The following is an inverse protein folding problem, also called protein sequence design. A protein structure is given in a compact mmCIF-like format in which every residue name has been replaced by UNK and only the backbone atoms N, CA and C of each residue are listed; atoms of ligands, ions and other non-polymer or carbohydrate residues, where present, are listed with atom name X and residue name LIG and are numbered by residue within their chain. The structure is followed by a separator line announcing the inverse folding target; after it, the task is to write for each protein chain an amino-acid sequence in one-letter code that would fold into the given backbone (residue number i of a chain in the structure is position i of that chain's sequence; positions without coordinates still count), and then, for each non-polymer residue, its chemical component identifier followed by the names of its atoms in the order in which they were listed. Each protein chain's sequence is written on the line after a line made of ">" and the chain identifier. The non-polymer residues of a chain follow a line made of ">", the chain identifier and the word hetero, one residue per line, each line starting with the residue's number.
data_IF_594290851794
#
_entry.id   IF_594290851794
#
_cell.length_a   1.000
_cell.length_b   1.000
_cell.length_c   1.000
_cell.angle_alpha   90.00
_cell.angle_beta   90.00
_cell.angle_gamma   90.00
#
_symmetry.space_group_name_H-M   'P 1'
#
loop_
_entity.id
_entity.type
_entity.pdbx_description
1 polymer ?
#
# COMPACT_ATOMS: atom_id res chain seq x y z
N UNK A 1 -90.02 -24.71 37.02
CA UNK A 1 -89.64 -26.72 36.54
C UNK A 1 -89.63 -26.59 35.22
N UNK A 2 -88.88 -27.61 34.57
CA UNK A 2 -88.60 -27.71 33.25
C UNK A 2 -87.57 -26.81 32.05
N UNK A 3 -86.72 -26.92 31.94
CA UNK A 3 -85.46 -27.91 30.98
C UNK A 3 -85.64 -26.86 29.98
N UNK A 4 -84.56 -27.03 29.06
CA UNK A 4 -83.38 -27.89 29.02
C UNK A 4 -82.52 -27.70 28.20
N UNK A 5 -81.29 -27.69 28.41
CA UNK A 5 -79.77 -27.87 27.45
C UNK A 5 -80.00 -27.97 25.71
N UNK A 6 -79.08 -27.90 25.11
CA UNK A 6 -77.92 -27.31 24.83
C UNK A 6 -77.67 -26.61 23.48
N UNK A 7 -76.85 -25.17 23.10
CA UNK A 7 -76.09 -25.64 22.24
C UNK A 7 -74.38 -25.30 22.90
N UNK A 8 -73.69 -26.04 22.16
CA UNK A 8 -71.76 -25.84 22.18
C UNK A 8 -71.58 -24.76 21.30
N UNK A 9 -70.60 -24.03 21.95
CA UNK A 9 -69.51 -23.53 21.53
C UNK A 9 -67.93 -23.32 22.41
N UNK A 10 -66.98 -24.18 21.81
CA UNK A 10 -65.91 -24.32 22.50
C UNK A 10 -64.98 -22.90 22.34
N UNK A 11 -64.70 -22.75 23.67
CA UNK A 11 -63.59 -21.16 23.11
C UNK A 11 -63.03 -21.71 24.45
N UNK A 12 -61.13 -22.10 23.81
CA UNK A 12 -59.82 -22.75 24.51
C UNK A 12 -59.53 -21.44 25.34
N UNK A 13 -58.79 -22.03 26.12
CA UNK A 13 -58.22 -21.09 27.84
C UNK A 13 -57.25 -20.23 27.28
N UNK A 14 -57.17 -19.23 28.15
CA UNK A 14 -55.78 -18.56 28.27
C UNK A 14 -54.83 -19.30 28.49
N UNK A 15 -53.71 -19.07 28.32
CA UNK A 15 -52.40 -19.33 28.58
C UNK A 15 -51.38 -18.04 28.84
N UNK A 16 -51.32 -17.34 30.18
CA UNK A 16 -50.18 -16.42 30.43
C UNK A 16 -48.34 -16.92 30.23
N UNK A 17 -47.95 -16.77 28.95
CA UNK A 17 -46.30 -16.92 28.88
C UNK A 17 -45.66 -15.02 29.66
N UNK A 18 -44.97 -15.38 30.52
CA UNK A 18 -44.40 -14.51 31.38
C UNK A 18 -43.14 -13.86 30.18
N UNK A 19 -43.18 -12.77 29.98
CA UNK A 19 -41.86 -11.96 28.61
C UNK A 19 -40.89 -12.28 29.74
N UNK A 20 -39.82 -13.86 29.81
CA UNK A 20 -38.35 -13.18 30.31
C UNK A 20 -37.59 -12.22 29.58
N UNK A 21 -37.17 -11.33 29.86
CA UNK A 21 -36.27 -10.25 29.38
C UNK A 21 -34.93 -11.45 29.07
N UNK A 22 -34.79 -11.75 27.58
CA UNK A 22 -33.75 -12.68 27.18
C UNK A 22 -32.25 -10.86 26.77
N UNK A 23 -31.26 -11.25 27.44
CA UNK A 23 -30.31 -10.29 26.96
C UNK A 23 -29.96 -9.97 25.80
N UNK A 24 -29.81 -8.95 25.01
CA UNK A 24 -29.39 -8.43 23.62
C UNK A 24 -27.71 -9.15 23.24
N UNK A 25 -27.99 -9.87 23.12
CA UNK A 25 -26.41 -10.27 22.40
C UNK A 25 -26.58 -9.70 21.30
N UNK A 26 -25.46 -8.48 21.38
CA UNK A 26 -24.94 -7.28 19.93
C UNK A 26 -23.54 -8.41 20.09
N UNK A 27 -23.97 -9.11 18.49
CA UNK A 27 -22.55 -10.17 17.78
C UNK A 27 -23.09 -10.23 16.46
N UNK A 28 -23.61 -8.77 15.99
CA UNK A 28 -23.06 -8.24 14.72
C UNK A 28 -21.51 -8.07 14.41
N UNK A 29 -20.66 -8.42 14.51
CA UNK A 29 -19.22 -8.35 13.93
C UNK A 29 -19.48 -8.96 12.58
N UNK A 30 -19.73 -6.89 11.88
CA UNK A 30 -19.81 -7.24 10.48
C UNK A 30 -18.39 -7.73 10.19
N UNK A 31 -18.66 -9.21 9.17
CA UNK A 31 -17.32 -9.68 8.69
C UNK A 31 -16.76 -8.05 7.84
N UNK A 32 -15.72 -8.04 8.06
CA UNK A 32 -14.84 -6.90 7.40
C UNK A 32 -14.63 -7.83 5.87
N UNK A 33 -15.33 -7.16 4.94
CA UNK A 33 -14.79 -7.09 3.63
C UNK A 33 -13.60 -6.58 2.88
N UNK A 34 -12.43 -7.37 2.36
CA UNK A 34 -11.24 -6.99 1.75
C UNK A 34 -12.27 -5.73 0.72
N UNK A 35 -11.52 -4.26 0.32
CA UNK A 35 -11.78 -3.38 -0.46
C UNK A 35 -10.87 -3.93 -1.83
N UNK A 36 -11.19 -3.22 -2.98
CA UNK A 36 -10.67 -3.32 -4.39
C UNK A 36 -9.23 -3.36 -4.03
N UNK A 37 -8.88 -3.14 -3.65
CA UNK A 37 -7.04 -3.04 -3.00
C UNK A 37 -6.65 -4.02 -2.29
N UNK A 38 -7.37 -5.21 -1.80
CA UNK A 38 -7.37 -6.19 -0.73
C UNK A 38 -6.99 -5.54 0.49
N UNK A 39 -7.23 -4.53 0.88
CA UNK A 39 -6.91 -4.17 2.88
C UNK A 39 -8.57 -4.12 3.83
N UNK A 40 -8.27 -4.33 4.92
CA UNK A 40 -9.07 -3.93 5.46
C UNK A 40 -8.97 -3.11 6.89
N UNK A 41 -9.47 -2.09 6.99
CA UNK A 41 -9.15 -0.94 7.80
C UNK A 41 -10.10 -1.12 8.98
N UNK A 42 -9.32 -0.87 10.27
CA UNK A 42 -9.81 -1.01 11.89
C UNK A 42 -9.34 0.18 12.68
N UNK A 43 -9.99 0.81 13.38
CA UNK A 43 -9.67 2.25 14.21
C UNK A 43 -9.42 1.64 15.68
N UNK A 44 -8.70 1.81 15.89
CA UNK A 44 -8.03 1.19 17.60
C UNK A 44 -8.61 2.36 18.28
N UNK A 45 -8.73 2.10 19.60
CA UNK A 45 -8.67 3.38 20.39
C UNK A 45 -7.80 2.62 21.60
N UNK A 46 -7.43 3.57 22.57
CA UNK A 46 -6.16 3.45 23.28
C UNK A 46 -6.54 2.18 24.37
N UNK A 47 -7.31 2.31 24.98
CA UNK A 47 -8.34 0.83 25.69
C UNK A 47 -8.05 -0.61 25.11
N UNK A 48 -7.80 -0.27 23.60
CA UNK A 48 -7.72 -1.95 23.05
C UNK A 48 -6.72 -2.59 23.68
N UNK A 49 -7.16 -3.94 23.66
CA UNK A 49 -6.22 -4.72 24.16
C UNK A 49 -4.72 -4.90 24.21
N UNK A 50 -3.74 -5.28 24.49
CA UNK A 50 -2.30 -5.75 23.93
C UNK A 50 -2.49 -7.41 22.52
N UNK A 51 -3.26 -7.64 23.02
CA UNK A 51 -3.37 -8.74 22.17
C UNK A 51 -4.67 -8.77 21.96
N UNK A 52 -5.09 -8.93 19.76
CA UNK A 52 -6.46 -8.51 19.26
C UNK A 52 -6.37 -10.16 18.76
N UNK A 53 -7.31 -10.77 18.94
CA UNK A 53 -8.45 -11.80 18.06
C UNK A 53 -9.01 -11.14 17.21
N UNK A 54 -8.97 -11.76 15.69
CA UNK A 54 -9.64 -11.19 14.44
C UNK A 54 -10.12 -12.28 14.02
N UNK A 55 -11.39 -12.26 13.48
CA UNK A 55 -12.03 -13.47 12.82
C UNK A 55 -11.44 -13.98 11.44
N UNK A 56 -10.07 -13.82 10.91
CA UNK A 56 -9.60 -13.91 9.72
C UNK A 56 -8.49 -15.08 9.91
N UNK A 57 -8.31 -16.01 8.49
CA UNK A 57 -7.53 -16.63 8.86
C UNK A 57 -5.93 -16.04 8.58
N UNK A 58 -4.82 -16.47 9.09
CA UNK A 58 -3.91 -15.90 8.98
C UNK A 58 -3.03 -16.21 7.86
N UNK A 59 -3.30 -17.29 7.21
CA UNK A 59 -2.90 -17.64 5.48
C UNK A 59 -3.32 -16.64 4.87
N UNK A 60 -4.34 -15.85 4.99
CA UNK A 60 -5.34 -15.13 3.95
C UNK A 60 -3.97 -13.66 4.41
N UNK A 61 -3.06 -13.47 5.32
CA UNK A 61 -2.93 -12.30 5.48
C UNK A 61 -1.10 -11.92 4.69
N UNK A 62 -0.90 -11.02 4.27
CA UNK A 62 0.42 -10.73 3.36
C UNK A 62 0.71 -10.01 4.87
N UNK A 63 0.17 -8.93 5.25
CA UNK A 63 1.48 -8.14 6.48
C UNK A 63 -0.08 -7.63 7.42
N UNK A 64 0.66 -7.14 8.41
CA UNK A 64 -0.77 -6.43 9.58
C UNK A 64 0.00 -5.18 9.99
N UNK A 65 -0.56 -4.03 9.71
CA UNK A 65 -0.08 -2.66 10.39
C UNK A 65 -0.64 -2.13 11.27
N UNK A 66 0.05 -0.70 11.61
CA UNK A 66 -0.47 0.03 12.71
C UNK A 66 -0.02 1.47 12.40
N UNK A 67 -0.62 2.29 11.83
CA UNK A 67 -0.51 4.08 12.13
C UNK A 67 -1.28 4.52 13.52
N UNK A 68 0.39 5.53 13.94
CA UNK A 68 -0.56 5.96 15.12
C UNK A 68 -1.39 7.11 14.40
N UNK A 69 -2.00 7.84 15.88
CA UNK A 69 -2.32 9.33 15.72
C UNK A 69 -1.45 10.16 15.19
N UNK A 70 -0.07 9.96 15.20
CA UNK A 70 0.95 10.66 15.37
C UNK A 70 1.49 10.52 13.63
N UNK A 71 1.16 9.53 13.15
CA UNK A 71 1.05 8.79 11.59
C UNK A 71 2.48 8.20 11.33
N UNK A 72 3.10 7.38 12.63
CA UNK A 72 4.04 6.78 12.35
C UNK A 72 3.52 5.04 12.06
N UNK A 73 3.84 4.62 11.35
CA UNK A 73 3.36 3.10 10.32
C UNK A 73 4.38 2.48 11.26
N UNK A 74 3.87 1.00 11.61
CA UNK A 74 4.64 0.08 12.05
C UNK A 74 3.86 -1.22 11.61
N UNK A 75 4.97 -2.21 11.22
CA UNK A 75 4.72 -3.65 11.25
C UNK A 75 4.04 -4.46 12.44
N UNK A 76 2.85 -5.15 12.58
CA UNK A 76 2.89 -6.10 13.57
C UNK A 76 2.95 -7.54 13.02
N UNK A 77 3.12 -8.16 14.69
CA UNK A 77 3.41 -9.54 14.51
C UNK A 77 2.17 -10.24 14.92
N UNK A 78 1.94 -11.01 13.98
CA UNK A 78 0.42 -12.04 13.77
C UNK A 78 0.80 -13.53 14.15
N UNK A 79 0.14 -14.24 14.53
CA UNK A 79 -0.27 -15.50 14.33
C UNK A 79 -1.23 -16.25 14.03
N UNK A 80 -1.62 -17.77 13.77
CA UNK A 80 -3.04 -18.64 13.84
C UNK A 80 -2.82 -18.65 15.15
N UNK A 81 -4.46 -18.97 15.75
CA UNK A 81 -5.17 -19.47 16.40
C UNK A 81 -5.78 -20.16 16.01
N UNK A 82 -5.66 -21.14 14.94
CA UNK A 82 -6.53 -22.03 14.68
C UNK A 82 -7.86 -21.39 14.50
N UNK A 83 -8.79 -22.57 13.68
CA UNK A 83 -10.68 -22.53 14.15
C UNK A 83 -10.89 -21.22 13.04
N UNK A 84 -9.61 -20.82 11.83
CA UNK A 84 -10.21 -19.44 11.24
C UNK A 84 -9.67 -18.40 12.00
N UNK A 85 -8.88 -17.96 12.89
CA UNK A 85 -8.84 -16.92 13.81
C UNK A 85 -7.05 -16.72 13.71
N UNK A 86 -6.98 -15.25 13.35
CA UNK A 86 -5.46 -14.82 13.85
C UNK A 86 -5.44 -13.88 15.13
N UNK A 87 -4.14 -14.29 15.77
CA UNK A 87 -3.70 -13.35 17.13
C UNK A 87 -2.89 -12.36 16.33
N UNK A 88 -3.19 -11.22 16.78
CA UNK A 88 -2.15 -9.88 16.38
C UNK A 88 -1.72 -9.28 17.76
N UNK A 89 -0.50 -8.84 17.84
CA UNK A 89 0.08 -8.41 19.04
C UNK A 89 0.33 -6.89 18.25
N UNK A 90 -0.19 -6.06 19.48
CA UNK A 90 -0.68 -4.78 19.40
C UNK A 90 0.76 -4.17 19.95
N UNK A 91 0.97 -2.35 19.71
CA UNK A 91 2.50 -1.73 20.42
C UNK A 91 1.44 -1.61 21.62
N UNK A 92 2.79 -0.93 22.04
CA UNK A 92 2.06 0.12 23.73
C UNK A 92 0.88 1.50 23.53
N UNK A 93 1.56 1.77 22.34
CA UNK A 93 0.89 2.84 21.57
C UNK A 93 -0.67 2.28 20.89
N UNK A 94 -1.82 2.05 21.60
CA UNK A 94 -2.94 1.24 20.74
C UNK A 94 -3.73 2.28 19.52
N UNK A 95 -3.82 3.47 19.91
CA UNK A 95 -4.57 4.67 19.35
C UNK A 95 -4.08 4.50 17.90
N UNK A 96 -4.92 4.22 17.26
CA UNK A 96 -4.50 4.56 15.56
C UNK A 96 -5.46 3.73 14.45
N UNK A 97 -4.80 3.86 13.48
CA UNK A 97 -5.35 2.63 12.08
C UNK A 97 -4.86 1.40 11.98
N UNK A 98 -5.33 -0.04 12.30
CA UNK A 98 -4.93 -1.46 12.37
C UNK A 98 -5.38 -1.31 10.67
N UNK A 99 -4.78 -1.83 9.72
CA UNK A 99 -4.50 -1.97 8.19
C UNK A 99 -3.73 -3.81 8.29
N UNK A 100 -4.82 -4.52 7.61
CA UNK A 100 -4.52 -5.40 7.16
C UNK A 100 -4.41 -6.18 5.47
N UNK A 101 -3.56 -6.50 5.26
CA UNK A 101 -3.38 -6.70 3.44
C UNK A 101 -3.43 -7.87 3.35
N UNK A 102 -4.09 -8.29 2.16
CA UNK A 102 -4.76 -9.56 1.64
C UNK A 102 -3.26 -9.82 0.97
N UNK A 103 -2.86 -11.21 0.87
CA UNK A 103 -1.92 -12.28 0.55
C UNK A 103 -2.88 -12.73 -0.96
N UNK A 104 -2.26 -12.41 -2.15
CA UNK A 104 -2.54 -12.44 -3.07
C UNK A 104 -1.43 -12.55 -3.93
N UNK A 105 -1.38 -14.11 -4.18
CA UNK A 105 0.22 -14.17 -4.76
C UNK A 105 0.40 -14.50 -5.60
N UNK A 106 1.88 -14.09 -6.36
CA UNK A 106 2.53 -14.30 -7.92
C UNK A 106 1.66 -13.37 -9.31
N UNK A 107 1.20 -12.77 -8.57
CA UNK A 107 0.47 -11.82 -9.45
C UNK A 107 0.76 -10.21 -9.29
N UNK A 108 0.66 -8.92 -10.26
CA UNK A 108 0.95 -7.80 -9.97
C UNK A 108 0.12 -7.42 -9.70
N UNK A 109 -0.31 -6.61 -8.30
CA UNK A 109 -1.39 -6.14 -8.19
C UNK A 109 -1.47 -4.42 -8.75
N UNK A 110 -2.71 -4.20 -9.24
CA UNK A 110 -2.73 -2.77 -9.77
C UNK A 110 -2.52 -1.65 -9.73
N UNK A 111 -2.17 -1.72 -8.68
CA UNK A 111 -1.67 -0.84 -7.73
C UNK A 111 0.31 -0.73 -8.08
N UNK A 112 0.68 -1.81 -8.62
CA UNK A 112 2.15 -2.41 -9.14
C UNK A 112 3.05 -3.10 -8.07
N UNK A 113 2.20 -3.12 -6.50
CA UNK A 113 3.08 -4.06 -5.74
C UNK A 113 2.90 -5.92 -6.48
N UNK A 114 3.58 -6.78 -5.51
CA UNK A 114 3.28 -8.15 -5.26
C UNK A 114 3.96 -8.40 -4.17
N UNK A 115 2.70 -10.03 -4.38
CA UNK A 115 3.00 -10.68 -3.24
C UNK A 115 3.50 -11.81 -3.89
N UNK A 116 4.83 -12.75 -3.03
CA UNK A 116 5.48 -13.52 -4.07
C UNK A 116 5.51 -14.59 -2.97
N UNK A 117 4.83 -15.62 -3.16
CA UNK A 117 4.85 -16.82 -2.67
C UNK A 117 5.52 -17.98 -2.92
N UNK A 118 5.69 -18.40 -4.07
CA UNK A 118 6.72 -18.98 -4.93
C UNK A 118 6.30 -20.38 -4.07
N UNK A 119 7.28 -20.77 -5.00
CA UNK A 119 7.36 -22.65 -4.22
C UNK A 119 8.47 -22.63 -2.96
N UNK A 120 8.32 -23.49 -2.29
CA UNK A 120 8.98 -23.77 -1.02
C UNK A 120 9.78 -24.93 -1.14
N UNK A 121 11.16 -25.35 -1.91
CA UNK A 121 12.14 -26.32 -1.95
C UNK A 121 12.41 -26.49 -0.55
N UNK A 122 12.57 -25.30 0.93
CA UNK A 122 12.90 -25.76 1.91
C UNK A 122 12.17 -25.29 2.38
N UNK A 123 11.90 -25.01 4.40
CA UNK A 123 11.62 -24.09 4.98
C UNK A 123 12.43 -22.50 5.07
N UNK A 124 13.88 -22.65 4.77
CA UNK A 124 14.47 -21.63 4.28
C UNK A 124 14.69 -20.93 3.22
N UNK A 125 13.81 -21.39 2.30
CA UNK A 125 14.38 -21.35 0.76
C UNK A 125 12.69 -21.37 0.35
N UNK A 126 12.47 -19.69 -0.13
CA UNK A 126 11.26 -19.80 -1.96
C UNK A 126 11.87 -19.10 -2.59
N UNK A 127 11.26 -20.01 -4.10
CA UNK A 127 11.64 -19.49 -5.16
C UNK A 127 10.56 -19.23 -6.39
N UNK A 128 10.77 -18.53 -7.49
CA UNK A 128 9.65 -18.70 -8.53
C UNK A 128 10.20 -17.37 -9.27
N UNK A 129 8.98 -16.83 -10.01
CA UNK A 129 9.20 -16.32 -11.56
C UNK A 129 8.20 -15.23 -11.60
N UNK A 130 9.17 -13.91 -11.24
CA UNK A 130 8.14 -12.69 -11.24
C UNK A 130 7.95 -12.07 -12.39
N UNK A 131 6.76 -11.98 -13.18
CA UNK A 131 5.83 -11.57 -14.47
C UNK A 131 5.83 -10.16 -14.26
N UNK A 132 7.39 -9.19 -14.65
CA UNK A 132 7.06 -8.05 -14.47
C UNK A 132 6.22 -7.18 -15.46
N UNK A 133 4.81 -6.36 -15.49
CA UNK A 133 4.78 -5.35 -16.49
C UNK A 133 5.22 -4.18 -16.71
N UNK A 134 6.01 -4.35 -15.89
CA UNK A 134 6.87 -2.82 -16.26
C UNK A 134 8.42 -2.83 -15.77
N UNK A 135 9.39 -2.18 -15.89
CA UNK A 135 10.59 -1.87 -15.19
C UNK A 135 10.16 -1.29 -13.95
N UNK A 136 10.90 -0.97 -12.56
CA UNK A 136 10.64 -0.41 -11.67
C UNK A 136 11.59 -0.44 -10.05
N UNK A 137 11.36 0.32 -9.40
CA UNK A 137 11.84 -0.14 -8.03
C UNK A 137 11.47 -0.33 -7.22
N UNK A 138 11.60 -1.16 -6.36
CA UNK A 138 10.56 -1.52 -4.87
C UNK A 138 11.59 -1.91 -3.75
N UNK A 139 10.91 -1.53 -2.63
CA UNK A 139 11.36 -1.82 -1.32
C UNK A 139 10.79 -3.55 -0.77
N UNK A 140 11.63 -3.87 -0.48
CA UNK A 140 11.48 -5.44 -0.39
C UNK A 140 10.80 -5.80 1.50
N UNK A 141 10.07 -6.32 1.83
CA UNK A 141 9.67 -7.24 3.03
C UNK A 141 9.62 -8.24 2.83
N UNK A 142 10.46 -8.95 3.78
CA UNK A 142 10.31 -10.89 3.74
C UNK A 142 9.17 -11.35 4.99
N UNK A 143 8.37 -12.12 4.95
CA UNK A 143 7.48 -12.24 6.27
C UNK A 143 8.16 -13.94 6.39
N UNK A 144 8.19 -14.09 7.60
CA UNK A 144 9.13 -15.21 8.15
C UNK A 144 8.78 -15.90 9.78
N UNK A 145 8.97 -16.74 10.14
CA UNK A 145 8.70 -17.00 11.55
C UNK A 145 9.94 -17.64 12.35
N UNK A 146 10.15 -17.24 13.84
CA UNK A 146 11.56 -17.96 14.06
C UNK A 146 10.83 -18.81 15.02
N UNK A 147 11.25 -20.27 15.24
CA UNK A 147 11.17 -21.31 15.27
C UNK A 147 12.14 -21.96 16.88
N UNK A 148 13.34 -21.44 16.70
CA UNK A 148 14.16 -21.71 17.33
C UNK A 148 15.29 -20.70 16.90
N UNK A 149 16.13 -19.89 18.21
CA UNK A 149 16.74 -18.28 18.39
C UNK A 149 17.82 -18.89 16.65
N UNK A 150 17.89 -17.69 15.48
CA UNK A 150 18.62 -17.77 14.48
C UNK A 150 19.65 -16.80 14.43
N UNK A 151 20.48 -16.58 13.94
CA UNK A 151 21.49 -15.98 13.64
C UNK A 151 22.38 -16.26 12.40
N UNK A 152 22.01 -15.29 11.25
CA UNK A 152 22.29 -15.49 9.98
C UNK A 152 21.95 -14.02 9.10
N UNK A 153 21.71 -14.61 7.89
CA UNK A 153 20.73 -13.28 6.84
C UNK A 153 20.06 -14.01 5.96
N UNK A 154 18.86 -13.35 5.73
CA UNK A 154 17.89 -13.14 5.23
C UNK A 154 18.23 -12.41 3.54
N UNK A 155 18.27 -13.18 2.39
CA UNK A 155 18.54 -12.86 1.46
C UNK A 155 17.24 -12.51 0.17
N UNK A 156 17.05 -11.91 -0.47
CA UNK A 156 16.17 -11.38 -1.23
C UNK A 156 16.81 -11.31 -2.95
N UNK A 157 16.64 -11.88 -3.98
CA UNK A 157 17.12 -11.91 -5.00
C UNK A 157 16.35 -11.78 -6.52
N UNK A 158 16.23 -10.93 -7.64
CA UNK A 158 15.36 -10.89 -8.38
C UNK A 158 16.40 -10.23 -9.30
N UNK A 159 16.26 -11.37 -10.56
CA UNK A 159 17.33 -10.48 -11.96
C UNK A 159 18.41 -10.63 -11.53
N UNK A 160 19.09 -9.54 -11.68
CA UNK A 160 20.28 -8.64 -11.53
C UNK A 160 20.41 -8.54 -10.26
N UNK A 161 19.65 -8.00 -9.64
CA UNK A 161 19.32 -7.06 -8.18
C UNK A 161 19.01 -7.87 -7.24
N UNK A 162 19.43 -7.32 -5.58
CA UNK A 162 19.73 -8.27 -4.61
C UNK A 162 19.36 -7.56 -3.16
N UNK A 163 19.15 -7.94 -2.06
CA UNK A 163 19.50 -7.42 -0.85
C UNK A 163 19.47 -8.16 0.09
N UNK A 164 19.75 -8.20 1.15
CA UNK A 164 21.02 -8.59 2.75
C UNK A 164 20.40 -7.90 3.58
N UNK A 165 19.61 -9.00 4.64
CA UNK A 165 19.31 -8.37 6.48
C UNK A 165 20.19 -9.38 7.18
N UNK A 166 20.80 -8.35 7.67
CA UNK A 166 21.41 -9.49 9.06
C UNK A 166 20.46 -9.49 10.57
N UNK A 167 20.12 -10.88 10.40
CA UNK A 167 19.16 -11.19 11.34
C UNK A 167 20.07 -11.85 12.79
N UNK A 168 19.57 -11.55 14.01
CA UNK A 168 19.88 -11.88 15.24
C UNK A 168 18.70 -12.01 16.35
N UNK A 169 18.02 -12.99 16.22
CA UNK A 169 16.45 -12.94 16.85
C UNK A 169 16.57 -14.22 17.51
N UNK A 170 15.96 -14.57 18.56
CA UNK A 170 15.50 -15.14 19.55
C UNK A 170 14.12 -16.10 18.92
N UNK A 171 13.64 -17.02 19.69
CA UNK A 171 12.48 -17.74 18.95
C UNK A 171 11.26 -16.88 19.45
N UNK A 172 10.50 -16.74 18.94
CA UNK A 172 9.33 -16.07 18.79
C UNK A 172 7.72 -16.73 18.35
N UNK A 173 8.05 -17.45 19.55
CA UNK A 173 6.63 -18.16 19.86
C UNK A 173 5.41 -18.13 18.62
N UNK A 174 5.66 -18.90 17.38
CA UNK A 174 4.96 -19.16 16.38
C UNK A 174 4.27 -17.70 15.51
N UNK A 175 4.97 -16.47 15.96
CA UNK A 175 4.67 -15.25 15.42
C UNK A 175 5.13 -15.18 13.93
N UNK A 176 4.68 -14.85 13.06
CA UNK A 176 4.68 -14.05 11.82
C UNK A 176 5.76 -12.59 11.82
N UNK A 177 6.61 -12.22 11.25
CA UNK A 177 7.22 -11.42 11.53
C UNK A 177 7.31 -10.62 9.57
N UNK A 178 7.23 -9.55 9.63
CA UNK A 178 7.25 -8.47 8.36
C UNK A 178 8.42 -7.86 8.74
N UNK A 179 9.48 -7.93 7.61
CA UNK A 179 10.78 -7.15 8.27
C UNK A 179 11.36 -6.76 6.80
N UNK A 180 12.24 -5.49 6.80
CA UNK A 180 12.39 -5.06 5.35
C UNK A 180 13.56 -5.45 4.99
N UNK A 181 13.70 -5.32 3.70
CA UNK A 181 15.34 -5.61 3.60
C UNK A 181 16.24 -5.28 2.69
N UNK A 182 15.52 -3.58 2.42
CA UNK A 182 15.58 -2.91 1.54
C UNK A 182 15.09 -2.68 0.36
N UNK A 183 16.27 -2.54 -0.89
CA UNK A 183 15.23 -1.99 -2.29
C UNK A 183 15.91 -2.95 -3.21
N UNK A 184 15.10 -3.22 -4.26
CA UNK A 184 15.51 -3.74 -5.92
C UNK A 184 14.89 -3.40 -6.65
N UNK A 185 15.29 -3.26 -7.79
CA UNK A 185 15.08 -2.97 -8.73
C UNK A 185 14.98 -3.72 -9.74
N UNK A 186 13.85 -3.39 -11.12
CA UNK A 186 13.62 -4.51 -11.94
C UNK A 186 14.02 -3.79 -13.23
N UNK A 187 14.67 -3.53 -13.91
CA UNK A 187 15.13 -3.02 -15.17
C UNK A 187 14.11 -3.05 -15.99
N UNK A 188 13.57 -3.97 -16.62
CA UNK A 188 12.56 -4.58 -17.61
C UNK A 188 11.59 -5.22 -17.44
N UNK A 189 10.23 -5.13 -18.29
CA UNK A 189 9.35 -5.83 -18.06
C UNK A 189 9.94 -7.57 -18.75
N UNK A 190 8.96 -8.43 -18.44
CA UNK A 190 9.18 -9.71 -18.83
C UNK A 190 9.23 -11.09 -17.24
N UNK A 191 9.75 -11.86 -17.59
CA UNK A 191 9.91 -12.78 -16.47
C UNK A 191 11.47 -12.37 -15.95
N UNK A 192 11.02 -12.55 -14.46
CA UNK A 192 12.30 -12.92 -13.67
C UNK A 192 12.69 -13.62 -12.49
N UNK A 193 13.14 -14.77 -12.77
CA UNK A 193 13.94 -15.51 -11.43
C UNK A 193 13.86 -15.13 -10.46
N UNK A 194 13.33 -15.00 -9.31
CA UNK A 194 13.75 -14.61 -7.92
C UNK A 194 13.95 -15.74 -6.74
N UNK A 195 14.67 -15.09 -5.45
CA UNK A 195 14.52 -15.98 -4.15
C UNK A 195 14.75 -15.68 -3.32
N UNK A 196 14.31 -15.77 -2.29
CA UNK A 196 14.25 -15.53 -1.03
C UNK A 196 15.08 -17.10 -0.09
N UNK A 197 15.95 -16.79 0.38
CA UNK A 197 17.11 -17.59 0.83
C UNK A 197 17.20 -16.56 2.75
N UNK A 198 17.21 -18.17 3.82
CA UNK A 198 17.66 -17.34 5.01
C UNK A 198 19.61 -18.06 5.16
N UNK A 199 20.22 -17.83 5.69
CA UNK A 199 21.51 -18.72 5.57
C UNK A 199 21.98 -18.48 6.81
N UNK A 200 22.60 -19.32 7.33
CA UNK A 200 22.91 -19.32 9.32
C UNK A 200 24.39 -19.69 8.80
N UNK A 201 25.63 -18.89 9.76
CA UNK A 201 26.97 -19.62 10.02
C UNK A 201 27.22 -21.13 10.56
N UNK A 202 25.81 -20.95 11.51
CA UNK A 202 25.88 -22.85 11.70
C UNK A 202 24.98 -23.46 10.78
N UNK A 203 25.32 -24.13 10.08
CA UNK A 203 24.90 -25.22 9.17
C UNK A 203 23.69 -25.63 8.85
N UNK A 204 23.03 -25.48 10.37
CA UNK A 204 21.70 -25.56 10.79
C UNK A 204 21.33 -24.31 10.03
N UNK A 205 19.71 -24.33 9.43
CA UNK A 205 19.20 -23.33 9.39
C UNK A 205 17.94 -23.46 10.08
N UNK A 206 18.16 -24.48 10.94
CA UNK A 206 16.99 -24.88 11.48
C UNK A 206 16.31 -23.95 12.49
N UNK A 207 15.34 -23.30 12.39
CA UNK A 207 14.88 -22.18 12.88
C UNK A 207 14.38 -20.99 12.60
N UNK A 208 13.97 -21.28 10.92
CA UNK A 208 13.16 -19.98 10.31
C UNK A 208 12.48 -20.91 9.10
N UNK A 209 11.46 -19.98 9.17
CA UNK A 209 10.31 -20.34 8.30
C UNK A 209 10.10 -19.17 7.05
N UNK A 210 10.12 -19.46 5.88
CA UNK A 210 10.16 -18.06 5.03
C UNK A 210 8.41 -18.52 4.57
N UNK A 211 7.78 -17.61 4.87
CA UNK A 211 6.10 -17.73 4.27
C UNK A 211 6.11 -16.83 2.75
N UNK A 212 6.42 -15.87 3.00
CA UNK A 212 6.30 -14.94 1.14
C UNK A 212 7.23 -13.83 1.72
N UNK A 213 7.09 -12.99 0.49
CA UNK A 213 7.55 -11.32 0.11
C UNK A 213 6.70 -10.76 -0.30
N UNK A 214 6.97 -9.55 0.55
CA UNK A 214 6.04 -8.02 -0.38
C UNK A 214 6.98 -7.59 -0.98
N UNK A 215 6.35 -6.85 -2.14
CA UNK A 215 7.39 -6.12 -3.01
C UNK A 215 6.46 -4.68 -3.26
N UNK A 216 6.62 -3.84 -2.61
CA UNK A 216 5.92 -2.07 -2.28
C UNK A 216 6.90 -1.03 -3.72
N UNK A 217 5.99 -1.00 -4.42
CA UNK A 217 6.75 0.40 -5.28
C UNK A 217 7.15 1.61 -4.60
N UNK A 218 8.60 1.73 -4.63
CA UNK A 218 9.53 2.89 -4.18
C UNK A 218 9.40 3.32 -5.10
N UNK A 219 10.19 5.02 -4.70
CA UNK A 219 10.83 5.98 -5.31
C UNK A 219 11.68 5.75 -6.44
N UNK A 220 12.17 6.01 -7.73
CA UNK A 220 13.10 5.39 -8.46
C UNK A 220 14.58 6.21 -7.81
N UNK A 221 14.47 7.30 -7.55
CA UNK A 221 15.47 7.64 -7.28
C UNK A 221 15.40 8.47 -5.43
N UNK A 222 16.36 9.69 -5.56
CA UNK A 222 16.87 9.84 -3.84
C UNK A 222 15.75 11.07 -3.10
N UNK A 223 15.40 10.87 -2.32
CA UNK A 223 14.64 11.50 -1.32
C UNK A 223 14.86 13.02 -1.92
N UNK A 224 13.54 13.90 -2.20
CA UNK A 224 13.24 15.68 -2.39
C UNK A 224 13.37 16.34 -1.12
N UNK A 225 14.54 17.06 -1.34
CA UNK A 225 14.76 18.33 -0.68
C UNK A 225 14.39 19.91 -1.50
N UNK A 226 13.69 20.58 -0.42
CA UNK A 226 13.76 21.94 -0.42
C UNK A 226 14.80 22.40 -0.74
N UNK A 227 15.06 23.72 -2.12
CA UNK A 227 16.30 24.04 -2.68
C UNK A 227 16.40 25.58 -2.06
N UNK A 228 17.50 26.00 -1.80
CA UNK A 228 17.86 27.50 -1.00
C UNK A 228 17.05 28.68 -1.55
N UNK A 229 16.05 28.83 -2.55
CA UNK A 229 15.37 29.57 -3.23
C UNK A 229 13.70 29.43 -2.60
N UNK A 230 13.86 28.43 -2.18
CA UNK A 230 12.43 27.90 -1.50
C UNK A 230 11.49 26.86 -2.70
N UNK A 231 12.44 26.84 -3.75
CA UNK A 231 11.74 25.89 -4.86
C UNK A 231 11.91 24.15 -4.77
N UNK A 232 11.06 23.43 -4.84
CA UNK A 232 11.19 21.83 -4.90
C UNK A 232 10.90 21.55 -6.24
N UNK A 233 11.62 20.74 -6.49
CA UNK A 233 11.88 19.95 -8.05
C UNK A 233 11.51 18.35 -7.79
N UNK A 234 10.66 18.16 -8.57
CA UNK A 234 9.81 16.94 -8.49
C UNK A 234 10.30 16.22 -9.75
N UNK A 235 11.27 15.35 -10.22
CA UNK A 235 11.92 15.22 -11.27
C UNK A 235 11.14 13.69 -11.42
N UNK A 236 11.62 13.26 -12.95
CA UNK A 236 10.64 12.07 -13.41
C UNK A 236 11.25 11.40 -12.76
N UNK A 237 12.93 11.05 -12.30
CA UNK A 237 13.89 10.12 -12.16
C UNK A 237 13.57 9.86 -10.33
N UNK A 238 13.04 10.64 -9.99
CA UNK A 238 12.58 10.92 -8.21
C UNK A 238 11.08 10.35 -8.10
N UNK A 239 10.20 9.96 -9.33
CA UNK A 239 9.11 9.49 -9.07
C UNK A 239 8.88 8.22 -8.32
N UNK A 240 8.05 7.91 -7.76
CA UNK A 240 7.23 6.48 -7.40
C UNK A 240 6.26 6.27 -8.15
N UNK A 241 5.71 5.03 -8.73
CA UNK A 241 4.90 4.83 -9.45
C UNK A 241 4.07 3.77 -9.09
N UNK A 242 2.61 3.88 -9.01
CA UNK A 242 1.70 2.97 -8.50
C UNK A 242 0.95 2.93 -9.53
N UNK A 243 0.91 1.79 -10.11
CA UNK A 243 0.34 1.20 -11.60
C UNK A 243 0.66 0.14 -12.22
N UNK A 244 0.66 -0.51 -13.06
CA UNK A 244 0.97 -1.41 -14.22
C UNK A 244 1.86 -1.23 -15.43
N UNK A 245 1.70 0.14 -15.98
CA UNK A 245 2.35 0.59 -17.33
C UNK A 245 2.79 1.89 -17.15
N UNK A 246 2.46 3.25 -16.69
CA UNK A 246 3.46 3.98 -16.64
C UNK A 246 4.95 3.88 -16.06
N UNK A 247 5.63 4.32 -16.46
CA UNK A 247 6.98 4.08 -15.89
C UNK A 247 8.12 5.17 -15.90
N UNK A 248 9.34 5.17 -15.52
CA UNK A 248 10.66 6.47 -15.39
C UNK A 248 10.99 5.56 -16.98
N UNK A 249 11.04 6.36 -18.36
CA UNK A 249 12.18 6.40 -19.23
C UNK A 249 13.22 7.24 -18.89
N UNK A 250 14.43 6.14 -18.37
CA UNK A 250 15.64 7.21 -17.75
C UNK A 250 16.49 7.68 -19.24
N UNK A 251 16.29 7.42 -20.61
CA UNK A 251 16.99 8.20 -21.83
C UNK A 251 17.31 9.51 -21.86
N UNK A 252 18.35 10.16 -21.56
CA UNK A 252 18.45 11.57 -21.25
C UNK A 252 17.81 12.54 -22.44
N UNK A 253 16.95 12.06 -24.02
CA UNK A 253 16.14 12.83 -24.98
C UNK A 253 14.64 12.69 -24.06
N UNK A 254 14.10 11.39 -23.55
CA UNK A 254 13.01 11.38 -22.65
C UNK A 254 13.11 11.68 -21.13
N UNK A 255 14.01 11.23 -20.11
CA UNK A 255 13.70 11.69 -18.74
C UNK A 255 12.36 12.05 -18.38
N UNK A 256 11.33 11.09 -18.60
CA UNK A 256 9.83 11.63 -18.35
C UNK A 256 9.41 10.33 -17.35
N UNK A 257 8.26 10.36 -16.84
CA UNK A 257 6.92 9.81 -17.01
C UNK A 257 6.30 9.49 -17.93
N UNK A 258 6.45 8.43 -18.28
CA UNK A 258 5.34 8.10 -19.64
C UNK A 258 4.74 6.70 -19.71
N UNK A 259 4.61 6.17 -20.83
CA UNK A 259 3.78 5.15 -21.31
C UNK A 259 2.26 4.90 -20.35
N UNK A 260 1.50 6.61 -20.04
CA UNK A 260 0.15 6.55 -19.05
C UNK A 260 -0.23 6.48 -19.81
N UNK A 261 -0.91 5.23 -20.57
CA UNK A 261 -2.02 4.63 -21.34
C UNK A 261 -2.80 4.06 -20.06
N UNK A 262 -2.98 3.86 -18.69
CA UNK A 262 -4.22 3.42 -18.42
C UNK A 262 -4.72 4.62 -16.80
N UNK A 263 -5.59 5.03 -16.80
CA UNK A 263 -6.51 6.05 -15.96
C UNK A 263 -6.30 5.61 -14.12
N UNK A 264 -5.89 3.80 -14.36
CA UNK A 264 -5.42 3.68 -12.85
C UNK A 264 -3.93 3.88 -12.45
N UNK A 265 -3.16 4.15 -13.53
CA UNK A 265 -1.76 4.52 -13.04
C UNK A 265 -1.52 5.90 -12.78
N UNK A 266 -0.63 5.98 -11.14
CA UNK A 266 -0.61 7.76 -10.83
C UNK A 266 1.10 7.92 -10.43
N UNK A 267 1.70 8.21 -11.04
CA UNK A 267 2.73 9.43 -10.33
C UNK A 267 3.14 9.72 -8.74
N UNK A 268 3.83 9.34 -8.01
CA UNK A 268 3.48 10.02 -6.85
C UNK A 268 4.99 10.82 -6.35
N UNK A 269 5.47 11.85 -5.78
CA UNK A 269 6.42 12.20 -5.52
C UNK A 269 6.68 12.72 -3.55
N UNK A 270 8.04 12.01 -2.91
CA UNK A 270 7.88 12.21 -1.41
C UNK A 270 9.12 13.35 -1.46
N UNK A 271 8.55 14.48 -0.40
CA UNK A 271 9.32 15.51 -0.34
C UNK A 271 9.21 16.27 0.98
N UNK A 272 10.66 17.00 1.02
CA UNK A 272 10.19 17.61 2.46
C UNK A 272 9.91 19.08 1.93
N UNK A 273 9.12 19.86 2.81
CA UNK A 273 9.10 21.22 2.98
C UNK A 273 9.23 21.66 3.90
N UNK A 274 10.61 22.37 3.80
CA UNK A 274 10.89 23.57 5.58
C UNK A 274 10.41 25.11 5.71
N UNK A 275 10.12 25.49 4.33
CA UNK A 275 9.27 26.68 4.34
C UNK A 275 8.16 26.37 4.20
N UNK A 276 6.72 26.83 4.68
CA UNK A 276 5.41 26.36 4.39
C UNK A 276 5.04 28.13 3.54
N UNK A 277 4.57 27.73 3.02
CA UNK A 277 3.31 28.97 1.88
C UNK A 277 2.98 28.65 0.43
N UNK A 278 2.66 29.75 -0.05
CA UNK A 278 1.81 29.50 -1.30
C UNK A 278 3.15 28.66 -2.37
N UNK A 279 2.60 28.14 -3.16
CA UNK A 279 3.59 27.86 -4.42
C UNK A 279 2.78 27.46 -5.69
N UNK A 280 3.21 28.13 -6.73
CA UNK A 280 2.71 27.93 -7.86
C UNK A 280 3.24 26.31 -8.39
N UNK A 281 2.20 25.44 -9.49
CA UNK A 281 2.57 24.54 -9.37
C UNK A 281 2.76 24.72 -10.58
N UNK A 282 4.02 24.19 -11.37
CA UNK A 282 4.69 24.44 -12.87
C UNK A 282 4.90 23.02 -13.21
N UNK A 283 4.47 22.51 -13.89
CA UNK A 283 4.28 20.59 -14.87
C UNK A 283 5.10 20.99 -15.98
N UNK A 284 5.95 20.80 -16.12
CA UNK A 284 6.97 20.32 -17.78
C UNK A 284 6.32 19.04 -18.55
N UNK A 285 5.38 19.10 -19.01
CA UNK A 285 4.89 18.30 -19.95
C UNK A 285 4.70 17.76 -21.57
N UNK A 286 4.70 16.73 -21.71
CA UNK A 286 4.54 16.59 -23.23
C UNK A 286 3.47 15.72 -24.01
N UNK A 287 2.59 15.97 -24.78
CA UNK A 287 1.53 15.24 -25.02
C UNK A 287 1.36 15.69 -26.51
N UNK A 288 1.00 14.12 -26.98
CA UNK A 288 0.90 13.99 -28.31
C UNK A 288 -0.29 14.60 -29.20
N UNK A 289 -0.16 14.68 -30.77
CA UNK A 289 -1.44 15.19 -31.49
C UNK A 289 -2.25 14.40 -31.36
N UNK A 290 -3.75 14.82 -30.99
CA UNK A 290 -4.70 14.57 -30.79
C UNK A 290 -4.81 13.34 -29.37
N UNK A 291 -4.39 13.92 -28.61
CA UNK A 291 -3.44 13.29 -26.98
C UNK A 291 -4.19 14.31 -25.85
N UNK A 292 -4.39 15.50 -26.28
CA UNK A 292 -4.85 16.75 -25.82
C UNK A 292 -6.35 16.29 -25.03
N UNK A 293 -6.39 17.02 -23.44
CA UNK A 293 -7.86 17.44 -23.04
C UNK A 293 -7.93 16.39 -22.42
N UNK A 294 -7.52 15.75 -21.67
CA UNK A 294 -7.35 14.69 -20.34
C UNK A 294 -7.36 15.14 -19.12
N UNK A 295 -8.37 15.23 -18.32
CA UNK A 295 -8.48 15.64 -17.22
C UNK A 295 -7.35 15.30 -15.82
N UNK A 296 -6.70 15.66 -15.12
CA UNK A 296 -5.84 15.45 -13.95
C UNK A 296 -6.02 16.18 -12.85
N UNK A 297 -6.13 15.64 -11.77
CA UNK A 297 -5.95 16.00 -10.42
C UNK A 297 -4.56 15.91 -9.96
N UNK A 298 -3.73 16.98 -9.72
CA UNK A 298 -2.97 17.54 -8.73
C UNK A 298 -3.61 17.12 -7.27
N UNK A 299 -2.99 15.88 -6.64
CA UNK A 299 -3.45 15.86 -5.50
C UNK A 299 -2.08 16.15 -4.50
N UNK A 300 -2.20 16.98 -3.63
CA UNK A 300 -1.15 17.22 -2.72
C UNK A 300 -1.74 17.61 -0.72
N UNK A 301 -1.88 16.89 0.04
CA UNK A 301 -2.75 17.03 1.42
C UNK A 301 -3.57 16.62 0.98
N UNK A 302 -4.77 17.84 1.11
CA UNK A 302 -6.45 18.23 1.59
C UNK A 302 -6.55 18.62 0.00
N UNK A 303 -5.28 19.62 -1.02
CA UNK A 303 -5.84 19.70 -1.83
C UNK A 303 -5.57 19.01 -3.25
N UNK A 304 -6.95 19.29 -3.71
CA UNK A 304 -6.86 19.00 -5.24
C UNK A 304 -7.08 19.97 -5.99
N UNK A 305 -6.03 20.13 -7.09
CA UNK A 305 -6.08 21.12 -8.16
C UNK A 305 -6.82 20.38 -9.33
N UNK A 306 -7.21 20.67 -10.00
CA UNK A 306 -7.69 20.01 -11.57
C UNK A 306 -7.33 20.75 -12.79
N UNK A 307 -6.77 20.50 -13.65
CA UNK A 307 -6.22 20.86 -14.95
C UNK A 307 -6.80 20.00 -15.78
N UNK A 308 -6.61 20.59 -17.31
CA UNK A 308 -6.39 19.73 -18.51
C UNK A 308 -5.03 19.79 -19.07
N UNK A 309 -4.91 18.43 -19.78
CA UNK A 309 -3.54 18.19 -20.01
C UNK A 309 -3.88 19.09 -21.52
N UNK A 310 -2.77 19.80 -21.82
CA UNK A 310 -2.64 19.98 -23.19
C UNK A 310 -1.77 20.20 -23.91
N UNK A 311 -2.46 19.77 -25.39
CA UNK A 311 -1.58 19.01 -26.59
C UNK A 311 -0.02 19.57 -26.87
N UNK A 312 1.11 19.62 -27.04
CA UNK A 312 2.38 19.72 -27.34
C UNK A 312 2.68 19.38 -28.75
N UNK A 313 1.44 18.41 -29.76
CA UNK A 313 2.45 18.53 -30.66
C UNK A 313 2.90 16.90 -30.55
N UNK A 314 4.08 16.65 -29.85
CA UNK A 314 4.93 15.54 -29.55
C UNK A 314 4.97 14.86 -28.03
N UNK A 315 5.03 13.72 -27.99
CA UNK A 315 4.90 13.39 -26.13
C UNK A 315 6.39 13.90 -25.70
N UNK A 316 7.80 14.22 -26.45
CA UNK A 316 8.80 14.62 -26.21
C UNK A 316 8.86 16.26 -26.47
N UNK A 317 8.08 16.63 -26.76
CA UNK A 317 7.87 18.21 -26.55
C UNK A 317 7.61 18.75 -25.98
N UNK A 318 8.24 18.93 -24.54
CA UNK A 318 7.70 19.01 -23.41
C UNK A 318 7.67 21.19 -23.09
N UNK A 319 6.72 21.31 -22.75
CA UNK A 319 6.22 23.14 -22.70
C UNK A 319 6.43 23.36 -20.89
N UNK A 320 6.31 24.01 -20.24
CA UNK A 320 6.16 24.29 -18.90
C UNK A 320 5.16 24.80 -19.25
N UNK A 321 3.95 24.65 -17.84
CA UNK A 321 2.92 25.32 -18.14
C UNK A 321 2.24 25.16 -16.52
N UNK A 322 2.10 26.76 -15.50
CA UNK A 322 1.40 26.84 -14.82
C UNK A 322 -0.15 26.54 -14.78
N UNK A 323 -0.20 25.30 -13.61
CA UNK A 323 -1.18 24.39 -13.47
C UNK A 323 -2.25 24.98 -12.62
N UNK A 324 -1.76 25.74 -11.69
CA UNK A 324 -2.76 26.30 -10.56
C UNK A 324 -1.76 26.62 -9.82
N UNK A 325 -2.30 26.47 -8.13
CA UNK A 325 -1.56 26.91 -7.25
C UNK A 325 -1.98 26.49 -5.64
N UNK A 326 -0.78 25.70 -5.05
CA UNK A 326 -1.14 25.06 -3.67
C UNK A 326 -0.54 25.76 -2.65
N UNK A 327 -1.21 25.56 -1.44
CA UNK A 327 -0.63 25.91 0.03
C UNK A 327 0.13 24.82 0.71
N UNK A 328 1.34 24.90 0.97
CA UNK A 328 1.81 24.08 2.03
C UNK A 328 1.85 24.73 3.43
N UNK A 329 0.90 23.98 4.33
CA UNK A 329 0.48 25.32 5.84
C UNK A 329 1.81 25.09 6.67
N UNK A 330 2.48 23.85 6.43
CA UNK A 330 3.72 23.66 7.77
C UNK A 330 4.76 22.98 7.49
N UNK A 331 5.71 23.21 8.11
CA UNK A 331 7.17 22.28 7.57
C UNK A 331 6.40 20.27 7.66
N UNK A 332 6.69 20.02 6.91
CA UNK A 332 6.09 19.01 6.59
C UNK A 332 6.96 18.15 5.85
N UNK A 333 6.74 16.67 5.69
CA UNK A 333 6.53 15.37 4.68
C UNK A 333 5.52 15.49 3.71
N UNK A 334 5.40 16.14 2.76
CA UNK A 334 3.95 15.74 1.79
C UNK A 334 4.24 14.69 0.21
N UNK A 335 3.35 14.17 -0.39
CA UNK A 335 3.30 13.39 -1.37
C UNK A 335 2.50 14.57 -1.97
N UNK A 336 2.98 14.86 -2.94
CA UNK A 336 2.48 15.24 -4.16
C UNK A 336 2.29 14.05 -5.39
N UNK A 337 0.90 13.67 -6.15
CA UNK A 337 0.33 13.05 -6.80
C UNK A 337 0.09 13.19 -7.59
N UNK A 338 -0.38 12.49 -9.15
CA UNK A 338 -1.21 13.08 -10.18
C UNK A 338 -2.20 12.24 -10.57
N UNK A 339 -3.62 12.17 -10.55
CA UNK A 339 -4.70 11.53 -10.67
C UNK A 339 -4.97 11.74 -11.98
N UNK A 340 -5.02 10.39 -12.92
CA UNK A 340 -6.27 10.73 -13.59
C UNK A 340 -7.74 10.33 -13.52
N UNK A 341 -8.30 11.70 -14.27
CA UNK A 341 -10.08 11.49 -14.23
C UNK A 341 -10.65 11.16 -14.80
N UNK A 342 -10.00 11.59 -16.33
CA UNK A 342 -10.71 11.30 -17.82
C UNK A 342 -9.42 11.12 -18.38
N UNK A 343 -9.17 10.31 -19.34
CA UNK A 343 -7.93 10.09 -20.58
C UNK A 343 -9.18 10.38 -21.89
N UNK A 344 -8.15 11.59 -22.16
CA UNK A 344 -9.12 11.95 -23.06
C UNK A 344 -8.49 11.34 -24.91
N UNK A 345 -7.20 11.02 -24.73
CA UNK A 345 -6.58 9.78 -26.01
C UNK A 345 -6.12 8.41 -25.58
N UNK A 346 -5.05 8.14 -26.58
CA UNK A 346 -4.64 6.51 -26.02
C UNK A 346 -3.72 6.89 -25.03
N UNK A 347 -3.23 8.18 -24.64
CA UNK A 347 -1.75 8.75 -23.50
C UNK A 347 -2.72 9.46 -22.49
N UNK A 348 -2.59 9.77 -21.41
CA UNK A 348 -2.96 11.13 -20.56
C UNK A 348 -1.56 12.19 -21.27
N UNK A 349 -0.33 12.21 -20.61
CA UNK A 349 0.92 12.79 -20.52
C UNK A 349 2.43 12.20 -20.59
N UNK A 350 3.09 12.85 -20.94
CA UNK A 350 4.62 12.75 -20.43
C UNK A 350 4.73 13.91 -19.22
N UNK A 351 5.35 13.30 -17.67
CA UNK A 351 5.91 14.35 -17.29
C UNK A 351 6.88 14.54 -16.60
N UNK A 352 7.84 15.49 -17.37
CA UNK A 352 9.36 15.48 -17.04
C UNK A 352 10.04 16.04 -15.59
N UNK A 353 9.12 16.92 -15.46
CA UNK A 353 9.44 17.57 -13.96
C UNK A 353 8.05 18.37 -13.53
N UNK A 354 7.83 18.39 -12.22
CA UNK A 354 6.75 19.52 -12.02
C UNK A 354 7.91 20.02 -10.53
N UNK A 355 7.63 21.78 -10.34
CA UNK A 355 8.34 22.65 -9.67
C UNK A 355 6.93 23.58 -8.92
N UNK A 356 7.11 23.60 -8.19
CA UNK A 356 6.90 24.32 -6.70
C UNK A 356 7.43 25.43 -6.51
N UNK A 357 7.05 26.25 -7.08
CA UNK A 357 8.00 27.89 -6.50
C UNK A 357 7.28 28.93 -5.87
N UNK A 358 7.85 29.10 -4.75
CA UNK A 358 7.11 29.79 -3.87
C UNK A 358 6.70 31.34 -4.54
N UNK A 359 5.66 31.85 -4.21
CA UNK A 359 5.06 32.84 -4.19
C UNK A 359 4.99 33.85 -3.01
N UNK A 360 5.33 35.38 -3.39
CA UNK A 360 5.01 35.97 -2.68
C UNK A 360 4.07 36.37 -1.58
N UNK A 361 4.15 36.24 -0.01
CA UNK A 361 2.89 36.57 0.11
C UNK A 361 2.54 37.63 0.16
N UNK A 362 1.01 37.41 -0.41
CA UNK A 362 0.52 39.07 -0.41
C UNK A 362 0.33 39.25 0.82
N UNK A 363 0.27 41.03 0.56
CA UNK A 363 0.98 41.81 1.56
C UNK A 363 -0.45 42.25 2.65
#
# INVERSE_FOLDING_TARGET
>A
MQSSRPYRISMGLFSCLLLSCLPVTANAQTIQDWDEMGYIGHRLKEASPEWLEWPLPSAQIASVSHTSTAGRSVNLSFKDLGHGKTGIALPSQREGHLRFEKLQPDQQLSDGRWHLKGEAPKAHHLEGVLKASRPGTYSVEACFKITSSFEGAIRFEVGSSHTNLELNQDAVNGLSINQSLGIVRIERPGDHPWKLTAQSASVETEGIVLMHVILRTAPEGEPISQLADGSILLHARDVRIHGTKLQYEPLPHKNTVGYWVNESDQPSWFFQCLRPGRYAVEILQGCGKGHGGSLVHLSIDQTMLPFLVEETGHFQHFVPRIVGEVRLPRPDSYELRLIPIKKAGGAVMDVRQIRLIPLAEKP
#
